data_IF_023243041927
#
_entry.id   IF_023243041927
#
_cell.length_a   1.000
_cell.length_b   1.000
_cell.length_c   1.000
_cell.angle_alpha   90.00
_cell.angle_beta   90.00
_cell.angle_gamma   90.00
#
_symmetry.space_group_name_H-M   'P 1'
#
loop_
_entity.id
_entity.type
_entity.pdbx_description
1 polymer ?
#
# COMPACT_ATOMS: atom_id res chain seq x y z
N UNK A 1 -24.98 -4.34 -13.08
CA UNK A 1 -24.16 -4.63 -11.74
C UNK A 1 -24.26 -3.26 -10.96
N UNK A 2 -23.91 -3.61 -9.57
CA UNK A 2 -24.42 -2.97 -8.70
C UNK A 2 -22.95 -1.95 -9.20
N UNK A 3 -22.70 -0.48 -8.30
CA UNK A 3 -22.00 0.14 -8.50
C UNK A 3 -20.97 -0.75 -6.91
N UNK A 4 -21.18 -0.75 -6.18
CA UNK A 4 -20.72 -1.59 -5.20
C UNK A 4 -19.47 -2.95 -5.27
N UNK A 5 -20.69 -3.78 -6.35
CA UNK A 5 -19.95 -4.68 -6.49
C UNK A 5 -18.26 -4.88 -7.68
N UNK A 6 -18.84 -4.09 -8.70
CA UNK A 6 -18.05 -4.02 -9.78
C UNK A 6 -16.93 -3.11 -8.83
N UNK A 7 -16.70 -2.28 -7.88
CA UNK A 7 -15.51 -1.54 -7.34
C UNK A 7 -15.07 -2.93 -6.67
N UNK A 8 -15.74 -3.22 -6.05
CA UNK A 8 -15.03 -4.58 -5.38
C UNK A 8 -14.04 -5.38 -6.16
N UNK A 9 -14.50 -5.77 -6.92
CA UNK A 9 -14.10 -6.60 -7.95
C UNK A 9 -12.91 -5.99 -8.45
N UNK A 10 -13.02 -4.55 -8.87
CA UNK A 10 -11.72 -4.08 -9.14
C UNK A 10 -10.82 -3.55 -9.20
N UNK A 11 -10.69 -3.22 -7.20
CA UNK A 11 -9.94 -2.92 -6.49
C UNK A 11 -8.71 -4.04 -6.13
N UNK A 12 -9.21 -4.85 -6.09
CA UNK A 12 -8.49 -5.94 -5.71
C UNK A 12 -7.20 -5.68 -5.90
N UNK A 13 -7.04 -6.18 -7.61
CA UNK A 13 -5.62 -6.23 -7.72
C UNK A 13 -4.66 -4.52 -7.68
N UNK A 14 -5.71 -3.38 -7.50
CA UNK A 14 -4.96 -2.01 -7.17
C UNK A 14 -4.61 -2.37 -5.76
N UNK A 15 -5.34 -2.68 -4.90
CA UNK A 15 -4.50 -2.77 -3.20
C UNK A 15 -3.69 -3.62 -3.69
N UNK A 16 -3.25 -4.99 -4.57
CA UNK A 16 -2.09 -6.14 -3.96
C UNK A 16 -0.82 -4.61 -4.97
N UNK A 17 -1.22 -4.52 -6.08
CA UNK A 17 -0.16 -3.48 -6.53
C UNK A 17 0.24 -2.44 -5.60
N UNK A 18 -0.41 -1.53 -4.96
CA UNK A 18 -0.27 -0.62 -3.72
C UNK A 18 0.35 -1.44 -2.83
N UNK A 19 0.10 -2.43 -1.85
CA UNK A 19 0.91 -2.92 -1.32
C UNK A 19 2.81 -3.39 -2.07
N UNK A 20 2.45 -3.64 -3.17
CA UNK A 20 4.37 -3.60 -4.18
C UNK A 20 5.01 -2.31 -3.87
N UNK A 21 3.76 -1.78 -4.21
CA UNK A 21 4.71 -0.15 -4.46
C UNK A 21 5.11 0.30 -3.03
N UNK A 22 4.68 0.36 -1.99
CA UNK A 22 5.07 0.07 -0.68
C UNK A 22 6.02 -0.61 0.08
N UNK A 23 6.15 -2.03 -0.62
CA UNK A 23 7.37 -2.42 -0.31
C UNK A 23 8.78 -2.25 -0.81
N UNK A 24 8.00 -1.93 -2.38
CA UNK A 24 9.21 -1.21 -3.27
C UNK A 24 9.55 -0.13 -2.80
N UNK A 25 9.12 0.98 -1.91
CA UNK A 25 10.08 1.94 -1.78
C UNK A 25 10.28 1.56 -0.08
N UNK A 26 9.80 1.13 0.57
CA UNK A 26 10.71 0.43 1.78
C UNK A 26 11.57 0.21 1.57
N UNK A 27 11.94 -0.91 0.50
CA UNK A 27 13.17 -1.56 0.57
C UNK A 27 14.10 -0.28 0.15
N UNK A 28 13.07 0.40 -0.71
CA UNK A 28 14.20 1.23 -1.11
C UNK A 28 15.25 2.39 -0.44
N UNK A 29 14.19 2.90 0.21
CA UNK A 29 14.40 3.63 1.40
C UNK A 29 15.68 2.74 2.60
N UNK A 30 15.56 1.58 2.70
CA UNK A 30 16.49 0.57 3.67
C UNK A 30 15.67 1.18 5.19
N UNK A 31 14.63 0.52 5.11
CA UNK A 31 13.39 0.40 6.02
C UNK A 31 12.68 -1.23 6.30
N UNK A 32 12.95 -1.38 7.28
CA UNK A 32 12.54 -2.97 7.26
C UNK A 32 10.98 -2.67 7.49
N UNK A 33 9.85 -3.29 8.06
CA UNK A 33 8.64 -3.41 7.90
C UNK A 33 8.46 -2.90 9.38
N UNK A 34 8.83 -3.15 9.83
CA UNK A 34 8.91 -2.57 11.57
C UNK A 34 9.07 -1.10 11.60
N UNK A 35 10.66 -0.60 10.94
CA UNK A 35 10.37 0.43 10.62
C UNK A 35 9.62 1.73 10.57
N UNK A 36 9.01 0.90 9.29
CA UNK A 36 7.83 1.76 8.17
C UNK A 36 6.93 2.03 9.34
N UNK A 37 6.78 0.94 10.00
CA UNK A 37 5.04 0.83 10.74
C UNK A 37 5.58 1.98 11.48
N UNK A 38 6.52 2.15 12.47
CA UNK A 38 6.54 2.80 13.30
C UNK A 38 6.53 4.44 12.95
N UNK A 39 7.12 4.80 11.37
CA UNK A 39 7.01 5.80 11.09
C UNK A 39 5.61 6.29 10.40
N UNK A 40 5.00 4.99 10.06
CA UNK A 40 3.56 5.43 10.10
C UNK A 40 2.55 5.38 10.57
N UNK A 41 2.68 5.36 11.97
CA UNK A 41 1.65 5.15 12.96
C UNK A 41 0.94 3.57 13.15
N UNK A 42 1.41 2.88 12.59
CA UNK A 42 0.66 1.48 12.58
C UNK A 42 1.52 0.00 13.24
N UNK A 43 0.71 -0.88 13.29
CA UNK A 43 1.70 -1.76 14.27
C UNK A 43 2.61 -3.15 13.24
N UNK A 44 3.67 -3.31 13.25
CA UNK A 44 4.37 -4.27 12.79
C UNK A 44 3.48 -5.19 11.66
N UNK A 45 2.29 -6.07 12.32
CA UNK A 45 1.51 -7.05 11.70
C UNK A 45 0.51 -6.35 10.56
N UNK A 46 0.14 -4.99 10.76
CA UNK A 46 -0.68 -3.89 9.74
C UNK A 46 0.12 -3.99 9.06
N UNK A 47 1.34 -3.79 8.79
CA UNK A 47 2.22 -3.44 7.90
C UNK A 47 2.54 -4.50 7.06
N UNK A 48 2.66 -5.58 7.83
CA UNK A 48 2.91 -7.11 7.09
C UNK A 48 1.97 -7.13 6.34
N UNK A 49 0.56 -6.80 6.49
CA UNK A 49 -1.08 -7.46 5.83
C UNK A 49 -0.89 -6.15 5.00
N UNK A 50 -0.74 -5.27 4.89
CA UNK A 50 -0.53 -4.68 3.37
C UNK A 50 0.56 -4.47 2.25
N UNK A 51 1.57 -5.60 3.15
CA UNK A 51 2.65 -6.12 2.07
C UNK A 51 2.09 -6.85 1.15
N UNK A 52 1.57 -7.77 2.10
CA UNK A 52 1.44 -8.96 1.34
C UNK A 52 -0.01 -9.70 0.50
N UNK A 53 0.95 -10.21 -0.68
CA UNK A 53 0.33 -9.86 -1.74
C UNK A 53 -1.56 -10.67 -1.82
N UNK A 54 -1.31 -11.58 -0.81
CA UNK A 54 -2.62 -12.47 -0.87
C UNK A 54 -3.77 -12.48 -0.05
N UNK A 55 -3.21 -10.86 0.88
CA UNK A 55 -4.71 -10.30 1.70
C UNK A 55 -4.79 -9.13 0.91
N UNK A 56 -4.37 -8.48 0.13
CA UNK A 56 -5.73 -7.53 -0.62
C UNK A 56 -6.24 -6.82 0.64
N UNK A 57 -5.58 -6.14 1.41
CA UNK A 57 -5.62 -5.17 2.84
C UNK A 57 -6.15 -3.55 2.33
N UNK A 58 -7.21 -2.83 2.31
CA UNK A 58 -7.56 -1.83 1.69
C UNK A 58 -6.64 -1.06 2.94
N UNK A 59 -6.21 0.38 2.11
CA UNK A 59 -5.88 1.47 3.22
C UNK A 59 -6.89 2.63 3.48
N UNK A 60 -6.65 3.75 4.29
CA UNK A 60 -7.16 5.03 4.43
C UNK A 60 -5.94 5.63 3.52
N UNK A 61 -6.98 6.84 3.00
CA UNK A 61 -6.22 7.77 2.36
C UNK A 61 -4.81 8.61 3.83
N UNK A 62 -5.54 8.58 5.26
CA UNK A 62 -4.92 9.42 6.02
C UNK A 62 -3.83 8.06 5.95
N UNK A 63 -3.99 6.92 6.33
CA UNK A 63 -2.37 6.11 6.45
C UNK A 63 -1.46 6.25 4.98
N UNK A 64 -1.82 6.46 3.63
CA UNK A 64 -1.23 6.49 2.56
C UNK A 64 -0.63 7.48 2.79
N UNK A 65 -1.02 8.83 2.86
CA UNK A 65 -0.13 9.89 2.95
C UNK A 65 1.16 9.75 4.16
N UNK A 66 0.59 8.89 5.00
CA UNK A 66 1.20 8.98 6.24
C UNK A 66 2.67 8.04 5.67
N UNK A 67 1.97 6.83 4.94
CA UNK A 67 3.36 6.49 4.54
C UNK A 67 4.27 6.66 3.39
N UNK A 68 3.44 7.77 2.36
CA UNK A 68 4.20 8.19 1.31
C UNK A 68 5.06 9.34 2.31
N UNK A 69 5.08 10.01 3.14
CA UNK A 69 5.24 11.29 3.86
C UNK A 69 6.33 10.05 4.55
N UNK A 70 6.66 9.21 5.12
CA UNK A 70 7.58 8.33 5.87
C UNK A 70 8.29 7.77 5.34
N UNK A 71 7.78 7.29 4.04
CA UNK A 71 9.25 7.34 2.65
C UNK A 71 9.56 8.06 1.94
N UNK A 72 9.19 9.46 1.93
CA UNK A 72 9.91 10.13 1.56
C UNK A 72 9.64 10.37 -0.12
N UNK A 73 8.24 9.93 -0.38
CA UNK A 73 8.29 10.18 -1.66
C UNK A 73 6.67 10.82 -2.03
N UNK A 74 6.44 11.20 -3.13
CA UNK A 74 5.07 12.00 -3.04
C UNK A 74 3.95 10.76 -3.31
N UNK A 75 2.68 11.02 -2.44
CA UNK A 75 1.83 10.11 -2.33
C UNK A 75 1.21 9.71 -4.14
N UNK A 76 1.49 10.31 -5.03
CA UNK A 76 1.06 9.34 -6.04
C UNK A 76 1.65 8.39 -6.67
N UNK A 77 2.80 8.19 -5.99
CA UNK A 77 3.84 7.01 -6.57
C UNK A 77 3.60 5.97 -5.62
N UNK A 78 3.01 6.05 -4.85
CA UNK A 78 2.53 4.70 -4.31
C UNK A 78 1.31 3.90 -5.16
N UNK A 79 0.38 5.17 -6.11
CA UNK A 79 -0.26 4.85 -7.29
C UNK A 79 -0.46 4.73 -7.80
N UNK A 80 1.03 4.43 -8.73
CA UNK A 80 1.67 4.50 -10.07
C UNK A 80 1.71 2.49 -10.40
N UNK A 81 0.55 1.92 -10.92
CA UNK A 81 0.45 0.73 -11.02
C UNK A 81 0.68 0.46 -12.15
N UNK A 82 1.56 -0.34 -12.71
CA UNK A 82 1.91 -0.85 -14.37
C UNK A 82 0.62 -1.07 -14.97
N UNK A 83 0.76 -0.82 -16.27
CA UNK A 83 -0.23 -1.26 -17.24
C UNK A 83 -0.31 -2.64 -17.95
N UNK A 84 -1.22 -3.00 -18.25
CA UNK A 84 -0.85 -4.78 -18.94
C UNK A 84 -0.57 -5.69 -18.42
N UNK A 85 -1.45 -5.70 -17.21
CA UNK A 85 -1.13 -6.55 -15.74
C UNK A 85 -2.35 -6.74 -15.15
#
# INVERSE_FOLDING_TARGET
>A
MSEKEMTKADNRQRYIELGYNIAYYRKHAGLTQEQLAEKAGISRPHMGAIEAPNLCRPISLELLFNLADALGVEPYKLLEFRDGR
#
